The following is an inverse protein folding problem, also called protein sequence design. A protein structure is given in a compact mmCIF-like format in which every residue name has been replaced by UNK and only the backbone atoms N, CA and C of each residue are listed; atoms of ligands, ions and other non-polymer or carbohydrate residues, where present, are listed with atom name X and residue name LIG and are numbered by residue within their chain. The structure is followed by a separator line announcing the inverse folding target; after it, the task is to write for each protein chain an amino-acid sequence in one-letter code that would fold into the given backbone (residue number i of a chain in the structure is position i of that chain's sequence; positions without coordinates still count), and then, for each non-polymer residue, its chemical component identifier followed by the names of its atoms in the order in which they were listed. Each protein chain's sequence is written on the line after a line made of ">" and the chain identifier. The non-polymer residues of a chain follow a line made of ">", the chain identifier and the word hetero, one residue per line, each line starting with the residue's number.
data_IF_860368315026
#
_entry.id   IF_860368315026
#
_cell.length_a   1.000
_cell.length_b   1.000
_cell.length_c   1.000
_cell.angle_alpha   90.00
_cell.angle_beta   90.00
_cell.angle_gamma   90.00
#
_symmetry.space_group_name_H-M   'P 1'
#
loop_
_entity.id
_entity.type
_entity.pdbx_description
1 polymer ?
#
# COMPACT_ATOMS: atom_id res chain seq x y z
N UNK A 1 35.47 2.82 19.07
CA UNK A 1 34.43 2.40 20.00
C UNK A 1 32.86 3.28 19.14
N UNK A 2 32.45 4.01 18.01
CA UNK A 2 32.18 4.73 17.40
C UNK A 2 30.94 3.53 16.66
N UNK A 3 31.52 2.35 15.82
CA UNK A 3 31.48 1.32 14.70
C UNK A 3 30.31 0.36 15.97
N UNK A 4 30.50 0.35 17.02
CA UNK A 4 29.90 -0.97 17.90
C UNK A 4 28.69 -0.55 18.23
N UNK A 5 28.14 1.26 18.40
CA UNK A 5 27.12 1.88 19.15
C UNK A 5 25.81 1.36 17.78
N UNK A 6 26.59 1.47 16.46
CA UNK A 6 25.28 1.67 15.52
C UNK A 6 24.98 0.20 15.32
N UNK A 7 25.51 -1.06 15.65
CA UNK A 7 25.44 -2.55 15.46
C UNK A 7 24.09 -2.91 16.45
N UNK A 8 24.27 -2.35 17.85
CA UNK A 8 23.68 -2.34 18.89
C UNK A 8 22.27 -2.09 18.62
N UNK A 9 21.59 -0.64 18.15
CA UNK A 9 20.75 -0.03 17.66
C UNK A 9 19.69 -0.37 17.12
N UNK A 10 20.96 -1.13 15.35
CA UNK A 10 20.17 -2.16 14.29
C UNK A 10 19.43 -3.28 14.91
N UNK A 11 20.28 -3.69 16.06
CA UNK A 11 19.83 -5.09 16.48
C UNK A 11 18.73 -4.83 17.51
N UNK A 12 18.53 -4.19 17.77
CA UNK A 12 17.27 -3.91 18.93
C UNK A 12 15.78 -3.21 17.72
N UNK A 13 16.17 -2.51 16.96
CA UNK A 13 15.51 -2.56 15.98
C UNK A 13 14.49 -3.75 14.62
N UNK A 14 15.31 -4.77 14.95
CA UNK A 14 15.41 -6.08 14.43
C UNK A 14 14.07 -6.95 15.43
N UNK A 15 14.32 -6.84 16.02
CA UNK A 15 13.63 -7.51 17.25
C UNK A 15 12.04 -6.80 17.92
N UNK A 16 11.44 -5.49 16.64
CA UNK A 16 10.48 -4.55 17.11
C UNK A 16 9.34 -5.59 15.71
N UNK A 17 10.15 -6.31 14.78
CA UNK A 17 9.17 -6.29 13.83
C UNK A 17 8.18 -7.89 13.34
N UNK A 18 7.32 -8.21 14.84
CA UNK A 18 6.07 -8.70 15.17
C UNK A 18 5.00 -8.10 15.14
N UNK A 19 4.87 -7.08 14.22
CA UNK A 19 3.62 -6.08 14.42
C UNK A 19 2.12 -6.71 14.42
N UNK A 20 2.06 -6.85 15.96
CA UNK A 20 0.49 -7.26 15.77
C UNK A 20 0.06 -5.76 14.93
N UNK A 21 -0.92 -6.26 14.12
CA UNK A 21 -2.07 -4.93 13.68
C UNK A 21 -2.94 -4.51 14.40
N UNK A 22 -2.55 -4.40 15.68
CA UNK A 22 -4.08 -3.33 16.43
C UNK A 22 -4.65 -2.94 15.18
N UNK A 23 -6.02 -2.78 13.99
CA UNK A 23 -6.79 -1.96 14.13
C UNK A 23 -7.02 -0.80 15.18
N UNK A 24 -7.00 -0.01 15.21
CA UNK A 24 -7.40 1.38 16.40
C UNK A 24 -8.59 1.12 15.62
N UNK A 25 -9.88 1.09 16.53
CA UNK A 25 -11.57 0.90 16.34
C UNK A 25 -11.23 2.78 16.45
N UNK A 26 -12.14 2.83 14.86
CA UNK A 26 -12.62 4.12 14.09
C UNK A 26 -13.21 4.99 15.11
N UNK A 27 -12.90 5.55 16.48
CA UNK A 27 -13.60 6.52 17.39
C UNK A 27 -12.80 6.95 18.05
N UNK A 28 -11.61 8.39 18.01
CA UNK A 28 -11.80 9.04 19.08
C UNK A 28 -10.95 9.96 17.84
N UNK A 29 -11.79 11.54 18.44
CA UNK A 29 -11.37 12.87 17.78
C UNK A 29 -9.90 13.24 18.23
N UNK A 30 -8.16 12.69 18.05
CA UNK A 30 -7.27 12.58 18.39
C UNK A 30 -7.22 13.98 18.21
N UNK A 31 -6.99 14.68 18.78
CA UNK A 31 -6.21 15.78 19.08
C UNK A 31 -4.94 16.19 18.35
N UNK A 32 -4.82 16.85 17.06
CA UNK A 32 -3.34 16.64 16.62
C UNK A 32 -2.85 17.59 16.94
N UNK A 33 -1.39 17.67 17.85
CA UNK A 33 -0.45 18.27 18.52
C UNK A 33 0.69 18.59 17.60
N UNK A 34 0.74 19.97 17.47
CA UNK A 34 1.86 20.57 16.84
C UNK A 34 3.35 20.12 18.02
N UNK A 35 4.38 19.81 16.99
CA UNK A 35 5.69 19.58 17.39
C UNK A 35 6.47 20.86 16.41
N UNK A 36 7.29 21.35 16.62
CA UNK A 36 8.24 22.36 16.44
C UNK A 36 9.54 22.49 16.51
N UNK A 37 10.34 22.02 15.22
CA UNK A 37 11.70 21.56 15.67
C UNK A 37 12.88 22.95 15.21
N UNK A 38 14.08 23.06 15.96
CA UNK A 38 14.97 24.02 15.10
C UNK A 38 15.96 22.63 15.03
N UNK A 39 16.41 23.18 13.85
CA UNK A 39 17.93 21.98 13.68
C UNK A 39 18.75 22.81 13.20
N UNK A 40 20.28 22.05 12.97
CA UNK A 40 21.31 22.78 12.94
C UNK A 40 21.59 22.94 11.14
N UNK A 41 21.84 24.21 10.75
CA UNK A 41 22.20 24.59 9.50
C UNK A 41 22.80 23.00 8.90
N UNK A 42 22.30 22.70 7.89
CA UNK A 42 23.31 21.69 6.88
C UNK A 42 22.22 20.56 6.88
N UNK A 43 21.15 20.13 7.95
CA UNK A 43 20.27 18.95 8.25
C UNK A 43 19.54 18.61 6.79
N UNK A 44 19.45 19.97 6.05
CA UNK A 44 18.28 19.63 5.12
C UNK A 44 16.22 19.71 5.89
N UNK A 45 15.49 19.32 5.08
CA UNK A 45 14.24 19.19 5.81
C UNK A 45 14.42 17.88 6.64
N UNK A 46 14.13 17.99 7.52
CA UNK A 46 14.33 17.16 8.89
C UNK A 46 12.75 16.28 8.92
N UNK A 47 12.90 14.95 9.37
CA UNK A 47 11.94 14.22 9.55
C UNK A 47 11.38 14.16 11.44
N UNK A 48 10.62 13.71 11.09
CA UNK A 48 9.70 13.44 13.45
C UNK A 48 9.44 11.76 13.19
N UNK A 49 10.42 11.13 13.75
CA UNK A 49 9.37 10.05 14.16
C UNK A 49 9.40 9.92 15.52
N UNK A 50 7.91 9.66 15.75
CA UNK A 50 7.06 9.65 16.94
C UNK A 50 6.18 8.45 17.80
N UNK A 51 6.57 8.51 19.29
CA UNK A 51 5.52 7.43 19.85
C UNK A 51 5.41 7.24 20.97
N UNK A 52 4.29 6.34 21.66
CA UNK A 52 3.78 6.11 23.32
C UNK A 52 4.97 5.79 24.06
N UNK A 53 4.80 5.50 25.34
CA UNK A 53 5.25 5.03 26.20
C UNK A 53 5.65 3.75 26.31
N UNK A 54 4.36 3.24 25.54
CA UNK A 54 3.81 1.68 25.51
C UNK A 54 4.05 1.19 23.48
N UNK A 55 4.99 1.57 23.21
CA UNK A 55 5.54 1.46 22.06
C UNK A 55 4.74 1.83 20.85
N UNK A 56 3.62 2.42 20.98
CA UNK A 56 2.73 2.86 19.46
C UNK A 56 3.25 3.81 18.88
N UNK A 57 3.01 3.86 17.61
CA UNK A 57 3.93 4.52 16.83
C UNK A 57 3.13 5.16 16.39
N UNK A 58 2.89 6.73 16.41
CA UNK A 58 2.36 7.73 14.98
C UNK A 58 2.56 7.61 14.11
N UNK A 59 3.54 6.80 14.11
CA UNK A 59 3.88 6.87 11.79
C UNK A 59 3.76 5.41 11.38
N UNK A 60 3.91 5.00 10.52
CA UNK A 60 3.52 4.04 10.05
C UNK A 60 4.94 3.11 9.76
N UNK A 61 6.02 3.88 9.35
CA UNK A 61 7.40 3.51 8.85
C UNK A 61 8.33 4.35 9.52
N UNK A 62 9.69 3.94 9.86
CA UNK A 62 10.84 5.03 9.66
C UNK A 62 10.89 5.52 7.92
N UNK A 63 11.54 6.96 8.01
CA UNK A 63 11.92 7.82 9.40
C UNK A 63 10.83 8.56 9.91
N UNK A 64 9.78 8.36 9.76
CA UNK A 64 8.68 9.17 10.33
C UNK A 64 7.84 10.02 9.28
N UNK A 65 7.53 11.77 10.10
CA UNK A 65 7.17 12.64 8.94
C UNK A 65 7.96 13.58 8.44
N UNK A 66 7.78 13.60 7.28
CA UNK A 66 8.66 15.20 6.84
C UNK A 66 8.02 16.42 7.18
N UNK A 67 8.91 17.31 8.27
CA UNK A 67 8.53 18.37 8.72
C UNK A 67 8.36 19.68 7.51
N UNK A 68 7.08 20.67 8.05
CA UNK A 68 7.12 21.36 6.57
C UNK A 68 8.24 22.85 7.16
N UNK A 69 8.22 23.81 6.23
CA UNK A 69 9.06 24.54 6.93
C UNK A 69 8.64 25.84 7.42
N UNK A 70 8.48 26.52 8.63
CA UNK A 70 7.56 27.23 9.49
C UNK A 70 8.85 28.72 8.97
N UNK A 71 9.65 29.17 9.60
CA UNK A 71 10.33 30.57 9.28
C UNK A 71 12.06 29.69 10.12
N UNK A 72 12.99 30.60 9.78
CA UNK A 72 14.34 30.80 10.72
C UNK A 72 15.07 29.15 10.67
N UNK A 73 14.92 28.63 9.91
CA UNK A 73 14.97 27.31 9.95
C UNK A 73 14.64 26.24 11.73
N UNK A 74 13.52 26.87 11.65
CA UNK A 74 12.30 26.05 11.96
C UNK A 74 11.10 25.19 10.96
N UNK A 75 10.71 23.97 11.98
CA UNK A 75 9.93 23.04 11.37
C UNK A 75 8.67 22.74 11.85
N UNK A 76 7.76 22.02 11.23
CA UNK A 76 6.42 21.57 12.04
C UNK A 76 6.44 20.66 11.70
N UNK A 77 5.53 19.76 12.50
CA UNK A 77 4.60 18.48 12.22
C UNK A 77 3.53 18.49 13.21
N UNK A 78 3.02 17.66 13.05
CA UNK A 78 1.52 17.22 13.56
C UNK A 78 1.78 16.08 14.60
N UNK A 79 1.45 15.29 15.35
CA UNK A 79 1.34 14.10 15.78
C UNK A 79 0.10 13.97 16.73
N UNK A 80 -0.61 12.53 16.85
CA UNK A 80 -1.55 12.58 18.03
C UNK A 80 -0.94 12.47 19.35
N UNK A 81 -2.01 13.13 20.56
CA UNK A 81 -2.09 13.78 21.61
C UNK A 81 -1.63 12.70 22.46
N UNK A 82 -1.09 11.36 22.13
CA UNK A 82 -0.63 10.40 22.54
C UNK A 82 0.97 10.40 22.90
N UNK A 83 1.06 10.90 22.19
CA UNK A 83 2.99 11.02 21.48
C UNK A 83 3.73 11.21 23.08
N UNK A 84 4.90 10.35 23.57
CA UNK A 84 5.46 11.06 24.72
C UNK A 84 6.85 11.06 24.08
N UNK A 85 7.39 10.60 23.23
CA UNK A 85 8.72 9.89 22.87
C UNK A 85 8.48 10.56 21.09
N UNK A 86 9.79 11.41 20.65
CA UNK A 86 10.33 11.42 19.48
C UNK A 86 11.51 11.42 19.29
N UNK A 87 12.04 10.99 18.06
CA UNK A 87 13.16 11.17 17.44
C UNK A 87 13.07 12.28 16.21
N UNK A 88 14.13 13.64 16.37
CA UNK A 88 14.43 14.58 15.05
C UNK A 88 15.43 13.72 14.00
N UNK A 89 14.92 13.43 13.01
CA UNK A 89 16.02 12.96 12.10
C UNK A 89 16.24 13.69 10.77
N UNK A 90 17.08 13.66 9.80
CA UNK A 90 17.66 13.82 9.01
C UNK A 90 18.50 13.10 8.00
N UNK A 91 18.56 13.59 6.31
CA UNK A 91 19.44 12.51 5.88
C UNK A 91 19.25 11.06 5.96
N UNK A 92 18.22 10.36 5.76
CA UNK A 92 18.15 9.27 6.39
C UNK A 92 18.50 8.32 4.88
N UNK A 93 18.93 7.14 4.93
CA UNK A 93 19.26 6.30 3.63
C UNK A 93 20.82 7.06 3.31
N UNK A 94 21.10 8.07 3.51
CA UNK A 94 22.29 8.74 2.64
C UNK A 94 24.10 8.65 3.89
N UNK A 95 25.01 9.16 3.42
CA UNK A 95 26.46 8.90 4.18
C UNK A 95 26.08 10.10 5.27
N UNK A 96 25.36 11.16 4.83
CA UNK A 96 24.97 12.45 6.18
C UNK A 96 23.81 12.09 6.61
N UNK A 97 22.92 11.13 6.96
CA UNK A 97 22.51 10.62 7.94
C UNK A 97 22.91 10.93 9.24
N UNK A 98 21.85 11.76 9.89
CA UNK A 98 21.76 12.33 11.37
C UNK A 98 20.59 12.12 12.22
N UNK A 99 20.88 11.98 13.19
CA UNK A 99 19.42 11.57 14.40
C UNK A 99 19.68 12.18 15.65
N UNK A 100 18.76 12.20 16.61
CA UNK A 100 19.08 12.62 17.52
C UNK A 100 19.04 11.29 18.37
N UNK A 101 19.43 11.69 19.84
CA UNK A 101 18.77 10.41 20.89
C UNK A 101 17.26 10.55 21.07
N UNK A 102 16.18 9.66 21.54
CA UNK A 102 15.02 9.58 21.76
C UNK A 102 14.60 11.15 22.68
N UNK A 103 14.05 12.01 22.61
CA UNK A 103 13.36 13.37 23.27
C UNK A 103 12.42 12.52 23.90
N UNK A 104 11.99 12.91 25.28
CA UNK A 104 10.83 12.77 26.16
C UNK A 104 10.20 13.86 25.99
N UNK A 105 8.81 13.87 25.67
CA UNK A 105 7.93 14.78 25.86
C UNK A 105 6.55 14.74 26.29
N UNK A 106 5.78 15.77 26.38
CA UNK A 106 4.47 15.62 27.09
C UNK A 106 3.39 15.74 26.42
N UNK A 107 2.39 14.11 26.95
CA UNK A 107 1.61 14.24 25.56
C UNK A 107 0.35 14.98 25.90
N UNK A 108 0.06 15.52 25.03
CA UNK A 108 -1.19 16.40 24.27
C UNK A 108 -0.80 17.81 24.89
N UNK A 109 0.59 18.27 24.52
CA UNK A 109 1.17 19.89 24.61
C UNK A 109 1.99 19.76 23.21
N UNK A 110 1.61 21.15 22.42
CA UNK A 110 2.32 21.67 21.68
C UNK A 110 4.43 21.82 22.52
N UNK A 111 4.92 21.14 21.67
CA UNK A 111 6.14 21.03 21.92
C UNK A 111 7.30 21.59 20.83
N UNK A 112 8.21 22.60 21.33
CA UNK A 112 9.07 23.61 20.74
C UNK A 112 10.67 22.95 21.55
N UNK A 113 11.50 21.99 19.83
CA UNK A 113 12.55 21.24 20.12
C UNK A 113 13.39 22.38 19.63
N UNK A 114 15.02 22.40 20.21
CA UNK A 114 15.74 22.74 19.53
C UNK A 114 17.30 21.79 19.39
N UNK A 115 17.77 21.44 18.80
CA UNK A 115 18.87 20.23 18.33
C UNK A 115 20.08 21.22 17.98
N UNK A 116 20.61 21.17 18.97
CA UNK A 116 22.39 21.55 18.54
C UNK A 116 23.32 20.82 17.64
N UNK A 117 24.29 20.81 17.31
CA UNK A 117 25.45 20.56 16.47
C UNK A 117 25.67 19.56 17.20
N UNK A 118 26.08 18.83 18.48
CA UNK A 118 26.02 17.64 19.26
C UNK A 118 25.20 16.88 19.10
N UNK A 119 24.03 16.80 18.63
CA UNK A 119 22.41 15.80 18.61
C UNK A 119 22.17 16.25 19.76
N UNK A 120 22.92 16.78 20.96
CA UNK A 120 21.68 17.15 21.92
C UNK A 120 20.21 18.44 21.66
N UNK A 121 19.39 17.98 22.66
CA UNK A 121 18.15 18.59 22.47
C UNK A 121 17.76 19.51 23.27
N UNK A 122 17.07 20.56 23.34
CA UNK A 122 16.59 21.00 24.63
C UNK A 122 14.82 21.10 24.25
N UNK A 123 13.84 21.07 24.88
CA UNK A 123 12.73 20.81 25.25
C UNK A 123 11.97 22.13 25.72
N UNK A 124 10.87 22.79 25.07
CA UNK A 124 10.25 24.07 25.47
C UNK A 124 8.76 23.36 25.23
N UNK A 125 7.99 24.36 26.36
CA UNK A 125 6.49 24.24 26.11
C UNK A 125 5.93 25.65 25.58
N UNK A 126 6.45 26.47 25.92
CA UNK A 126 6.42 27.96 25.07
C UNK A 126 6.66 28.49 23.83
N UNK A 127 6.04 29.21 22.65
CA UNK A 127 6.38 29.19 21.85
C UNK A 127 8.08 29.92 21.79
N UNK A 128 8.65 29.41 20.93
CA UNK A 128 9.96 29.98 20.86
C UNK A 128 9.97 31.42 19.45
N UNK A 129 9.34 30.98 18.52
CA UNK A 129 8.97 31.66 17.66
C UNK A 129 8.04 32.64 17.67
N UNK A 130 8.10 33.84 17.15
CA UNK A 130 6.50 35.08 16.88
C UNK A 130 5.98 34.36 15.38
N UNK A 131 4.49 33.91 15.72
CA UNK A 131 3.53 33.43 14.53
C UNK A 131 3.02 33.04 15.09
N UNK A 132 2.12 32.39 13.64
CA UNK A 132 1.23 31.35 14.50
C UNK A 132 1.21 30.17 13.20
N UNK A 133 1.91 28.57 14.29
CA UNK A 133 2.07 27.56 13.90
C UNK A 133 0.97 27.48 12.53
N UNK A 134 0.66 26.64 11.19
CA UNK A 134 -0.24 26.83 10.63
C UNK A 134 -0.80 25.50 11.17
N UNK A 135 -2.67 25.87 10.81
CA UNK A 135 -3.00 24.99 11.42
C UNK A 135 -3.03 23.05 10.35
N UNK A 136 -3.53 21.97 11.47
CA UNK A 136 -4.16 20.89 10.89
C UNK A 136 -3.80 20.63 9.87
N UNK A 137 -3.65 20.01 8.66
CA UNK A 137 -4.72 19.81 7.65
C UNK A 137 -4.21 18.28 7.19
N UNK A 138 -5.15 17.86 7.54
CA UNK A 138 -5.23 16.08 7.25
C UNK A 138 -4.70 15.98 5.82
N UNK A 139 -3.43 15.38 5.50
CA UNK A 139 -3.08 14.84 4.34
C UNK A 139 -3.44 13.32 3.79
N UNK A 140 -3.66 13.14 2.78
CA UNK A 140 -3.23 11.77 1.80
C UNK A 140 -1.93 11.51 1.29
N UNK A 141 -1.99 9.90 0.85
CA UNK A 141 -0.78 9.55 0.04
C UNK A 141 -0.99 9.57 -1.32
N UNK A 142 -0.16 10.07 -2.15
CA UNK A 142 -0.24 9.81 -3.48
C UNK A 142 1.10 9.01 -3.88
N UNK A 143 0.64 7.80 -5.04
CA UNK A 143 1.63 7.19 -5.31
C UNK A 143 1.57 7.17 -7.14
N UNK A 144 3.36 7.12 -7.10
CA UNK A 144 3.11 7.05 -8.74
C UNK A 144 3.98 6.49 -9.20
N UNK A 145 3.62 5.59 -10.18
CA UNK A 145 4.89 4.80 -10.84
C UNK A 145 4.72 5.46 -12.05
N UNK A 146 6.34 5.42 -12.46
CA UNK A 146 6.15 6.75 -14.12
C UNK A 146 7.70 5.81 -15.07
N UNK A 147 7.54 6.36 -16.21
CA UNK A 147 8.58 5.87 -16.97
C UNK A 147 10.21 6.18 -16.85
N UNK A 148 10.71 5.30 -17.19
CA UNK A 148 12.34 5.02 -16.46
C UNK A 148 12.92 6.44 -17.44
N UNK A 149 12.39 7.14 -18.11
CA UNK A 149 12.90 7.78 -18.77
C UNK A 149 12.72 9.09 -18.04
N UNK A 150 11.99 9.38 -17.05
CA UNK A 150 11.82 10.59 -15.98
C UNK A 150 12.93 10.24 -14.64
N UNK A 151 14.02 11.75 -14.63
CA UNK A 151 14.63 11.69 -13.84
C UNK A 151 14.36 12.41 -12.71
N UNK A 152 13.40 13.18 -12.75
CA UNK A 152 12.53 13.70 -11.00
C UNK A 152 11.04 13.59 -11.11
N UNK A 153 10.36 13.60 -10.25
CA UNK A 153 9.20 13.04 -10.21
C UNK A 153 8.56 14.22 -9.37
N UNK A 154 7.83 15.33 -9.64
CA UNK A 154 6.44 15.99 -9.08
C UNK A 154 5.16 15.58 -8.62
N UNK A 155 4.46 16.38 -7.51
CA UNK A 155 3.06 16.18 -7.56
C UNK A 155 2.87 17.83 -7.53
N UNK A 156 1.99 18.24 -8.80
CA UNK A 156 1.43 19.36 -8.30
C UNK A 156 -0.20 19.37 -7.70
N UNK A 157 -0.75 19.86 -6.90
CA UNK A 157 -1.62 19.61 -7.17
C UNK A 157 -2.81 20.93 -6.59
N UNK A 158 -4.20 20.66 -6.57
CA UNK A 158 -4.95 21.64 -6.59
C UNK A 158 -6.22 21.37 -6.30
N UNK A 159 -6.75 22.34 -5.53
CA UNK A 159 -8.42 22.66 -5.61
C UNK A 159 -9.43 23.14 -6.52
N UNK A 160 -10.11 22.08 -7.63
CA UNK A 160 -10.68 22.67 -8.84
C UNK A 160 -11.23 23.39 -8.89
N UNK A 161 -12.57 23.61 -8.00
CA UNK A 161 -13.52 24.48 -8.42
C UNK A 161 -13.19 26.19 -7.84
N UNK A 162 -11.97 26.64 -7.03
CA UNK A 162 -11.59 27.79 -6.71
C UNK A 162 -10.01 27.89 -6.80
N UNK A 163 -9.38 27.06 -7.35
CA UNK A 163 -7.83 27.08 -7.99
C UNK A 163 -6.95 26.75 -6.66
N UNK A 164 -7.07 26.78 -5.73
CA UNK A 164 -6.25 26.91 -4.72
C UNK A 164 -5.03 25.89 -4.80
N UNK A 165 -4.13 26.39 -4.71
CA UNK A 165 -3.00 25.37 -5.29
C UNK A 165 -2.43 24.95 -4.05
N UNK A 166 -2.13 23.45 -3.67
CA UNK A 166 -1.26 23.16 -2.77
C UNK A 166 0.15 23.01 -2.38
N UNK A 167 0.84 23.86 -3.47
CA UNK A 167 2.07 24.12 -3.39
C UNK A 167 2.76 25.49 -4.13
N UNK A 168 3.21 25.92 -3.52
CA UNK A 168 3.59 27.54 -3.77
C UNK A 168 3.80 27.65 -5.31
N UNK A 169 4.91 26.63 -5.88
CA UNK A 169 5.39 27.14 -7.42
C UNK A 169 5.42 25.65 -8.19
N UNK A 170 5.26 25.71 -9.58
CA UNK A 170 5.35 24.61 -10.16
C UNK A 170 6.78 24.21 -10.18
N UNK A 171 7.43 23.33 -10.44
CA UNK A 171 6.48 21.67 -10.70
C UNK A 171 6.16 21.30 -9.54
N UNK A 172 5.43 21.93 -8.32
CA UNK A 172 5.03 21.50 -7.37
C UNK A 172 6.44 20.91 -6.09
N UNK A 173 6.05 19.66 -5.23
CA UNK A 173 6.79 19.11 -4.80
C UNK A 173 7.50 17.58 -5.56
N UNK A 174 8.51 17.75 -5.07
CA UNK A 174 9.23 16.34 -5.60
C UNK A 174 8.57 15.19 -4.54
N UNK A 175 8.22 14.40 -5.69
CA UNK A 175 8.14 12.53 -4.98
C UNK A 175 9.50 12.17 -4.44
N UNK A 176 9.00 11.00 -3.42
CA UNK A 176 10.34 10.57 -2.77
C UNK A 176 10.12 9.15 -3.63
N UNK A 177 11.32 8.69 -3.97
CA UNK A 177 11.36 6.99 -4.38
C UNK A 177 11.27 6.34 -3.41
N UNK A 178 10.57 4.88 -3.19
CA UNK A 178 10.75 3.92 -2.85
C UNK A 178 11.15 2.81 -3.42
N UNK A 179 11.33 1.72 -2.04
CA UNK A 179 12.31 0.43 -2.99
C UNK A 179 11.47 -0.41 -3.72
N UNK A 180 10.52 -0.13 -4.22
CA UNK A 180 9.69 -0.66 -5.46
C UNK A 180 9.35 -0.09 -6.98
N UNK A 181 10.06 1.19 -6.75
CA UNK A 181 9.98 2.03 -8.09
C UNK A 181 8.63 3.01 -7.75
N UNK A 182 8.29 2.89 -7.28
CA UNK A 182 6.90 4.05 -6.68
C UNK A 182 7.67 5.14 -5.86
N UNK A 183 7.76 6.14 -6.48
CA UNK A 183 7.37 7.52 -6.42
C UNK A 183 6.25 7.98 -5.21
N UNK A 184 6.30 8.28 -3.87
CA UNK A 184 5.28 8.92 -2.77
C UNK A 184 5.31 10.59 -2.91
N UNK A 185 4.16 11.10 -2.44
CA UNK A 185 4.25 12.25 -1.86
C UNK A 185 2.69 12.27 -0.94
N UNK A 186 2.77 13.32 -0.15
CA UNK A 186 1.46 13.39 0.26
C UNK A 186 0.95 14.99 0.27
N UNK A 187 -0.51 14.90 -0.13
CA UNK A 187 -1.23 16.11 -0.49
C UNK A 187 -2.18 16.22 0.54
N UNK A 188 -2.91 17.57 0.70
CA UNK A 188 -3.68 17.85 1.71
C UNK A 188 -5.29 17.85 1.27
N UNK A 189 -5.97 17.25 2.23
CA UNK A 189 -7.02 15.79 2.14
C UNK A 189 -8.15 17.39 1.40
N UNK A 190 -7.94 18.56 1.16
CA UNK A 190 -8.95 19.24 0.46
C UNK A 190 -8.68 19.46 -1.41
N UNK A 191 -7.64 18.74 -1.46
CA UNK A 191 -6.71 18.65 -3.00
C UNK A 191 -7.81 17.33 -3.80
N UNK A 192 -8.77 18.15 -4.68
CA UNK A 192 -9.30 16.91 -5.99
C UNK A 192 -8.77 17.10 -7.34
N UNK A 193 -7.64 17.51 -7.43
CA UNK A 193 -7.04 17.23 -9.10
C UNK A 193 -5.51 17.25 -8.74
N UNK A 194 -4.68 16.91 -9.67
CA UNK A 194 -3.58 16.68 -9.34
C UNK A 194 -2.90 16.31 -10.75
N UNK A 195 -1.26 16.87 -11.12
CA UNK A 195 -0.88 16.24 -12.40
C UNK A 195 0.19 15.57 -11.39
N UNK A 196 0.82 14.74 -12.06
CA UNK A 196 2.27 13.97 -12.20
C UNK A 196 2.86 14.64 -12.78
N UNK A 197 4.14 15.19 -12.89
CA UNK A 197 5.37 15.86 -13.92
C UNK A 197 6.24 15.67 -13.36
N UNK A 198 7.38 14.49 -14.10
CA UNK A 198 9.11 14.43 -14.92
C UNK A 198 9.85 15.59 -15.32
N UNK A 199 11.15 15.18 -15.07
CA UNK A 199 12.40 16.56 -15.62
C UNK A 199 11.92 17.61 -15.35
N UNK A 200 11.25 18.21 -14.18
CA UNK A 200 11.59 19.47 -13.80
C UNK A 200 10.24 20.22 -14.68
N UNK A 201 8.94 19.84 -14.99
CA UNK A 201 7.95 19.92 -15.09
C UNK A 201 7.61 19.97 -16.65
N UNK A 202 8.91 19.28 -17.29
CA UNK A 202 8.95 19.47 -18.77
C UNK A 202 8.17 18.19 -19.75
N UNK A 203 7.67 17.09 -18.93
CA UNK A 203 6.73 15.88 -19.20
C UNK A 203 5.52 16.28 -18.30
N UNK A 204 4.46 15.69 -18.20
CA UNK A 204 3.45 15.56 -17.11
C UNK A 204 2.60 14.90 -18.04
N UNK A 205 1.37 14.39 -16.75
CA UNK A 205 -0.21 13.62 -17.17
C UNK A 205 -0.99 15.01 -18.03
N UNK A 206 -2.15 14.35 -18.15
CA UNK A 206 -3.10 15.59 -18.16
C UNK A 206 -3.78 16.37 -16.81
N UNK A 207 -4.74 16.86 -16.92
CA UNK A 207 -5.04 17.27 -15.30
C UNK A 207 -5.84 15.56 -15.03
N UNK A 208 -5.49 14.87 -14.04
CA UNK A 208 -6.52 13.81 -12.62
C UNK A 208 -7.11 14.81 -12.00
N UNK A 209 -8.40 14.43 -12.15
CA UNK A 209 -9.40 14.33 -11.25
C UNK A 209 -9.60 13.00 -9.81
N UNK A 210 -9.56 13.62 -8.81
CA UNK A 210 -9.39 12.74 -7.67
C UNK A 210 -10.11 12.50 -6.97
N UNK A 211 -10.53 11.38 -5.82
CA UNK A 211 -10.92 11.78 -4.26
C UNK A 211 -9.71 11.70 -3.66
N UNK A 212 -10.30 12.69 -2.48
CA UNK A 212 -9.30 12.77 -1.66
C UNK A 212 -9.04 11.87 -0.42
N UNK A 213 -8.08 10.73 -1.54
CA UNK A 213 -7.79 9.67 -0.45
C UNK A 213 -6.50 9.34 -1.23
N UNK A 214 -5.59 8.19 -0.26
CA UNK A 214 -4.97 7.75 -0.64
C UNK A 214 -4.90 7.04 -2.43
N UNK A 215 -4.10 6.89 -3.19
CA UNK A 215 -4.24 6.77 -4.29
C UNK A 215 -2.79 6.58 -5.09
N UNK A 216 -2.65 5.46 -6.06
CA UNK A 216 -1.92 5.08 -7.32
C UNK A 216 -2.00 5.34 -8.40
N UNK A 217 -1.37 5.84 -9.09
CA UNK A 217 -0.94 6.51 -10.54
C UNK A 217 -0.07 5.65 -11.00
N UNK A 218 -0.57 5.08 -12.22
CA UNK A 218 0.55 4.78 -13.11
C UNK A 218 0.44 5.35 -14.12
N UNK A 219 1.85 5.69 -14.74
CA UNK A 219 1.73 6.95 -15.61
C UNK A 219 3.10 6.16 -17.15
N UNK A 220 2.16 6.12 -17.92
CA UNK A 220 2.61 5.25 -19.47
C UNK A 220 3.89 6.32 -20.39
N UNK A 221 4.65 5.63 -21.39
CA UNK A 221 5.70 6.19 -22.59
C UNK A 221 4.82 7.49 -22.80
N UNK A 222 3.39 7.33 -23.61
CA UNK A 222 2.41 8.14 -24.13
C UNK A 222 1.84 8.99 -23.24
N UNK A 223 2.14 9.24 -21.81
CA UNK A 223 1.30 10.33 -20.89
C UNK A 223 0.08 10.24 -20.61
N UNK A 224 -0.50 8.92 -20.80
CA UNK A 224 -1.89 8.53 -20.56
C UNK A 224 -1.52 7.67 -19.00
N UNK A 225 -2.62 8.05 -18.25
CA UNK A 225 -2.31 7.30 -16.88
C UNK A 225 -3.76 5.99 -16.43
N UNK A 226 -2.87 5.24 -15.70
CA UNK A 226 -3.81 4.84 -14.86
C UNK A 226 -4.00 4.62 -13.43
N UNK A 227 -5.25 4.70 -12.93
CA UNK A 227 -5.97 5.07 -11.40
C UNK A 227 -6.45 4.21 -10.78
N UNK A 228 -5.34 3.72 -9.68
CA UNK A 228 -6.34 2.93 -8.81
C UNK A 228 -6.08 3.46 -7.25
N UNK A 229 -7.71 3.46 -6.38
CA UNK A 229 -7.34 3.55 -4.98
C UNK A 229 -7.13 2.58 -3.67
N UNK A 230 -6.53 1.52 -4.60
CA UNK A 230 -5.98 0.01 -4.01
C UNK A 230 -5.19 -0.32 -4.39
N UNK A 231 -3.89 -0.38 -3.51
CA UNK A 231 -1.84 -0.49 -3.84
C UNK A 231 -2.21 -1.86 -4.64
N UNK A 232 -1.78 -1.41 -6.18
CA UNK A 232 -1.91 -2.83 -7.60
C UNK A 232 -0.57 -3.54 -7.05
N UNK A 233 0.42 -3.34 -6.27
CA UNK A 233 1.43 -4.60 -5.84
C UNK A 233 0.28 -5.28 -4.58
N UNK A 234 -0.37 -5.21 -3.74
CA UNK A 234 -0.42 -5.45 -2.75
C UNK A 234 -1.02 -7.23 -2.98
N UNK A 235 0.14 -7.67 -2.06
CA UNK A 235 0.15 -8.94 -2.53
C UNK A 235 -1.45 -9.75 -1.89
N UNK A 236 -2.29 -10.44 -3.05
CA UNK A 236 -3.42 -10.22 -2.88
C UNK A 236 -3.51 -12.31 -2.25
N UNK A 237 -3.79 -12.05 -0.96
CA UNK A 237 -3.93 -13.35 -0.56
C UNK A 237 -4.31 -14.83 -1.30
N UNK A 238 -3.59 -15.85 -1.02
CA UNK A 238 -4.10 -16.89 -1.71
C UNK A 238 -5.02 -17.29 -1.58
N UNK A 239 -6.05 -18.17 -2.32
CA UNK A 239 -7.53 -18.39 -2.63
C UNK A 239 -7.46 -19.93 -2.72
N UNK A 240 -8.36 -20.19 -2.45
CA UNK A 240 -8.44 -21.46 -2.65
C UNK A 240 -9.74 -21.92 -3.79
N UNK A 241 -9.17 -23.03 -4.40
CA UNK A 241 -10.13 -23.43 -5.48
C UNK A 241 -10.14 -24.99 -5.60
N UNK A 242 -11.83 -25.05 -5.26
CA UNK A 242 -12.39 -26.12 -4.95
C UNK A 242 -13.02 -27.21 -6.03
N UNK A 243 -12.43 -28.25 -6.32
CA UNK A 243 -13.46 -28.61 -7.75
C UNK A 243 -13.92 -30.06 -7.68
N UNK A 244 -15.07 -30.37 -8.05
CA UNK A 244 -15.25 -31.88 -8.19
C UNK A 244 -14.94 -32.14 -9.71
N UNK A 245 -14.85 -33.79 -9.71
CA UNK A 245 -14.80 -33.86 -11.33
C UNK A 245 -15.51 -35.35 -11.37
N UNK A 246 -15.51 -35.74 -12.45
CA UNK A 246 -16.12 -37.05 -12.63
C UNK A 246 -15.40 -38.38 -12.54
N UNK A 247 -15.73 -38.77 -11.82
CA UNK A 247 -15.07 -40.08 -11.38
C UNK A 247 -14.12 -40.92 -12.31
N UNK A 248 -13.92 -40.21 -13.31
CA UNK A 248 -12.67 -41.34 -14.40
C UNK A 248 -11.57 -40.17 -14.24
N UNK A 249 -11.61 -39.29 -13.86
CA UNK A 249 -10.71 -37.80 -13.94
C UNK A 249 -9.75 -38.38 -12.57
N UNK A 250 -8.72 -39.72 -13.06
CA UNK A 250 -7.73 -39.63 -12.11
C UNK A 250 -6.83 -38.26 -11.81
N UNK A 251 -6.31 -38.65 -10.68
CA UNK A 251 -5.23 -37.38 -10.09
C UNK A 251 -5.34 -36.08 -10.62
N UNK A 252 -6.85 -35.37 -10.38
CA UNK A 252 -6.47 -33.80 -11.03
C UNK A 252 -5.92 -32.83 -10.65
N UNK A 253 -5.35 -31.89 -11.25
CA UNK A 253 -4.80 -31.26 -11.58
C UNK A 253 -5.18 -29.63 -11.76
N UNK A 254 -4.52 -28.52 -11.28
CA UNK A 254 -5.23 -27.27 -11.37
C UNK A 254 -3.90 -26.26 -12.54
N UNK A 255 -4.89 -25.70 -13.44
CA UNK A 255 -3.58 -24.70 -14.27
C UNK A 255 -4.69 -23.74 -13.99
N UNK A 256 -3.65 -22.16 -13.42
CA UNK A 256 -4.40 -21.22 -13.06
C UNK A 256 -3.20 -19.60 -13.56
N UNK A 257 -4.23 -18.77 -13.94
CA UNK A 257 -3.21 -17.53 -14.57
C UNK A 257 -4.06 -16.48 -14.81
N UNK A 258 -3.00 -14.72 -15.03
CA UNK A 258 -3.80 -14.19 -15.41
C UNK A 258 -4.41 -13.79 -16.61
N UNK A 259 -5.26 -13.97 -17.01
CA UNK A 259 -5.82 -13.86 -18.54
C UNK A 259 -5.45 -12.78 -19.24
N UNK A 260 -5.15 -11.30 -18.91
CA UNK A 260 -4.84 -9.96 -19.64
C UNK A 260 -3.57 -9.85 -20.11
N UNK A 261 -2.36 -10.72 -19.46
CA UNK A 261 -1.19 -10.67 -18.91
C UNK A 261 -0.22 -11.68 -19.81
N UNK A 262 -1.36 -13.01 -19.18
CA UNK A 262 -0.39 -14.51 -19.85
C UNK A 262 0.49 -14.96 -18.09
N UNK A 263 0.43 -14.10 -17.31
CA UNK A 263 1.31 -14.63 -16.34
C UNK A 263 0.87 -15.93 -15.16
N UNK A 264 1.51 -17.23 -15.74
CA UNK A 264 0.58 -18.24 -15.18
C UNK A 264 1.02 -18.24 -13.65
N UNK A 265 0.54 -18.75 -13.02
CA UNK A 265 0.80 -19.19 -11.00
C UNK A 265 1.79 -20.30 -11.34
N UNK A 266 2.02 -21.11 -11.97
CA UNK A 266 2.60 -22.71 -11.82
C UNK A 266 3.54 -22.78 -13.54
N UNK A 267 4.98 -23.31 -12.87
CA UNK A 267 6.28 -23.08 -13.89
C UNK A 267 5.78 -24.08 -14.88
N UNK A 268 5.13 -25.00 -15.31
CA UNK A 268 4.39 -25.93 -16.15
C UNK A 268 2.93 -26.54 -16.20
N UNK A 269 2.89 -26.86 -17.44
CA UNK A 269 1.73 -27.74 -17.49
C UNK A 269 1.92 -29.24 -16.71
N UNK A 270 1.08 -29.79 -16.07
CA UNK A 270 -0.67 -29.74 -16.32
C UNK A 270 -0.71 -28.47 -15.02
N UNK A 271 -0.03 -28.09 -14.15
CA UNK A 271 -0.20 -26.94 -13.05
C UNK A 271 0.31 -28.32 -11.93
N UNK A 272 -0.24 -27.93 -10.35
CA UNK A 272 -0.49 -28.58 -9.97
C UNK A 272 -1.43 -29.43 -9.15
N UNK A 273 -1.39 -30.35 -8.53
CA UNK A 273 -2.61 -31.40 -8.04
C UNK A 273 -2.82 -30.98 -7.15
N UNK A 274 -4.55 -31.13 -7.28
CA UNK A 274 -5.31 -30.69 -5.89
C UNK A 274 -5.50 -31.83 -5.18
N UNK A 275 -5.37 -31.45 -3.81
CA UNK A 275 -5.39 -32.51 -2.70
C UNK A 275 -7.18 -32.99 -2.37
N UNK A 276 -7.33 -33.87 -1.96
CA UNK A 276 -8.82 -34.55 -1.83
C UNK A 276 -9.35 -34.24 -0.33
N UNK A 277 -10.06 -33.29 -0.10
CA UNK A 277 -11.21 -33.52 1.24
C UNK A 277 -12.35 -33.34 1.13
N UNK A 278 -12.60 -34.57 1.65
CA UNK A 278 -14.33 -34.79 1.39
C UNK A 278 -14.49 -35.36 0.44
N UNK A 279 -15.45 -34.53 -0.23
CA UNK A 279 -16.17 -34.55 -1.76
C UNK A 279 -15.47 -33.89 -2.75
N UNK A 280 -14.43 -32.46 -2.27
CA UNK A 280 -13.78 -31.78 -2.82
C UNK A 280 -12.41 -31.74 -3.11
N UNK A 281 -11.94 -31.52 -4.52
CA UNK A 281 -10.51 -31.66 -4.33
C UNK A 281 -10.56 -30.02 -4.12
N UNK A 282 -8.95 -29.54 -3.69
CA UNK A 282 -9.20 -28.58 -3.61
C UNK A 282 -6.97 -27.98 -3.75
N UNK A 283 -6.87 -26.68 -3.94
CA UNK A 283 -5.60 -26.20 -3.82
C UNK A 283 -5.61 -24.71 -3.65
N UNK A 284 -4.92 -24.55 -3.01
CA UNK A 284 -4.16 -22.81 -2.82
C UNK A 284 -3.61 -22.46 -4.37
N UNK A 285 -4.31 -21.18 -4.89
CA UNK A 285 -3.10 -20.11 -5.77
C UNK A 285 -3.41 -19.22 -5.74
N UNK A 286 -2.48 -18.08 -6.02
CA UNK A 286 -2.55 -16.91 -6.06
C UNK A 286 -3.31 -16.07 -6.03
N UNK A 287 -4.27 -15.33 -5.05
CA UNK A 287 -5.04 -14.57 -5.41
C UNK A 287 -5.23 -13.51 -7.06
N UNK A 288 -4.27 -13.11 -7.44
CA UNK A 288 -4.49 -12.45 -8.82
C UNK A 288 -5.01 -13.31 -9.34
N UNK A 289 -4.90 -14.56 -10.09
CA UNK A 289 -4.87 -15.25 -11.45
C UNK A 289 -7.06 -15.00 -11.25
N UNK A 290 -7.30 -14.98 -12.66
CA UNK A 290 -8.50 -14.96 -13.12
C UNK A 290 -9.07 -15.77 -14.02
N UNK A 291 -7.83 -16.64 -14.37
CA UNK A 291 -8.41 -17.73 -14.99
C UNK A 291 -8.26 -19.08 -14.36
N UNK A 292 -9.00 -20.78 -14.66
CA UNK A 292 -8.19 -21.69 -14.27
C UNK A 292 -8.68 -22.65 -15.35
N UNK A 293 -8.06 -23.52 -15.20
CA UNK A 293 -8.34 -24.99 -15.98
C UNK A 293 -8.02 -26.08 -14.87
N UNK A 294 -9.35 -27.21 -14.68
CA UNK A 294 -9.32 -28.01 -14.09
C UNK A 294 -9.16 -29.11 -15.18
N UNK A 295 -8.14 -29.97 -14.59
CA UNK A 295 -7.81 -31.14 -15.54
C UNK A 295 -7.04 -32.66 -14.73
N UNK A 296 -6.77 -33.62 -15.12
CA UNK A 296 -6.96 -34.78 -14.94
C UNK A 296 -6.11 -35.32 -15.65
N UNK A 297 -5.81 -37.17 -15.37
CA UNK A 297 -5.07 -37.88 -16.50
C UNK A 297 -3.67 -37.19 -16.95
N UNK A 298 -2.80 -36.69 -16.16
CA UNK A 298 -2.02 -35.87 -16.60
C UNK A 298 -2.05 -34.93 -17.45
N UNK A 299 -3.09 -34.25 -17.40
CA UNK A 299 -3.71 -33.20 -18.33
C UNK A 299 -4.12 -34.19 -19.73
N UNK A 300 -4.57 -35.14 -19.40
CA UNK A 300 -5.43 -35.35 -21.01
C UNK A 300 -6.45 -35.18 -20.84
N UNK A 301 -7.00 -34.87 -20.09
CA UNK A 301 -8.62 -34.30 -19.71
C UNK A 301 -8.62 -33.07 -19.31
N UNK A 302 -9.43 -32.34 -19.72
CA UNK A 302 -9.82 -30.82 -19.15
C UNK A 302 -10.45 -29.96 -19.36
N UNK A 303 -11.11 -29.07 -18.83
CA UNK A 303 -11.91 -28.21 -18.88
C UNK A 303 -11.51 -27.07 -20.15
N UNK A 304 -12.58 -26.17 -20.35
CA UNK A 304 -12.33 -25.19 -21.19
C UNK A 304 -11.52 -24.45 -19.69
N UNK A 305 -11.18 -22.90 -20.74
CA UNK A 305 -10.85 -21.85 -19.97
C UNK A 305 -12.07 -21.53 -18.85
N UNK A 306 -12.10 -21.53 -17.74
CA UNK A 306 -12.93 -20.72 -16.67
C UNK A 306 -12.51 -19.43 -16.87
N UNK A 307 -13.51 -18.34 -16.51
CA UNK A 307 -13.20 -17.18 -15.88
C UNK A 307 -13.40 -17.07 -14.87
N UNK A 308 -12.88 -16.48 -13.33
CA UNK A 308 -12.78 -16.47 -11.83
C UNK A 308 -12.79 -15.34 -11.47
N UNK A 309 -13.29 -14.58 -10.11
CA UNK A 309 -13.06 -13.31 -10.04
C UNK A 309 -11.73 -13.55 -8.60
N UNK A 310 -10.68 -12.57 -9.27
CA UNK A 310 -9.41 -12.37 -8.03
C UNK A 310 -9.72 -12.08 -7.04
N UNK A 311 -8.81 -12.93 -5.75
CA UNK A 311 -8.92 -12.53 -4.43
C UNK A 311 -10.90 -13.53 -4.06
N UNK A 312 -11.04 -14.02 -4.70
CA UNK A 312 -12.35 -15.30 -4.20
C UNK A 312 -12.07 -16.35 -4.08
N UNK A 313 -12.51 -17.23 -3.06
CA UNK A 313 -12.27 -18.31 -2.68
C UNK A 313 -14.17 -18.79 -4.41
N UNK A 314 -13.27 -19.94 -4.92
CA UNK A 314 -14.12 -20.51 -6.09
C UNK A 314 -14.33 -21.94 -6.03
N UNK A 315 -15.47 -22.21 -6.28
CA UNK A 315 -15.97 -24.03 -6.52
C UNK A 315 -16.63 -24.06 -7.38
N UNK A 316 -15.63 -25.76 -8.67
CA UNK A 316 -15.60 -25.27 -9.77
C UNK A 316 -16.58 -27.05 -10.21
N UNK A 317 -17.52 -27.55 -10.55
CA UNK A 317 -18.12 -28.40 -10.42
C UNK A 317 -17.80 -29.13 -11.95
N UNK A 318 -17.35 -30.09 -12.24
CA UNK A 318 -17.21 -30.46 -13.53
C UNK A 318 -17.86 -31.87 -13.64
N UNK A 319 -18.84 -31.48 -14.92
CA UNK A 319 -19.65 -32.60 -15.56
C UNK A 319 -18.72 -33.32 -16.55
N UNK A 320 -18.61 -32.88 -17.18
CA UNK A 320 -17.53 -33.30 -17.98
C UNK A 320 -16.77 -32.28 -18.68
N UNK A 321 -15.67 -31.93 -19.93
CA UNK A 321 -14.65 -31.29 -20.52
C UNK A 321 -14.87 -30.36 -20.91
N UNK A 322 -16.31 -30.41 -21.57
CA UNK A 322 -17.56 -28.94 -22.15
C UNK A 322 -18.52 -28.12 -21.03
N UNK A 323 -18.48 -28.85 -19.92
CA UNK A 323 -19.50 -29.00 -19.30
C UNK A 323 -18.98 -28.76 -17.60
N UNK A 324 -18.57 -27.01 -17.11
CA UNK A 324 -17.98 -27.01 -16.06
C UNK A 324 -19.01 -25.67 -15.37
N UNK A 325 -18.87 -25.61 -14.32
CA UNK A 325 -19.88 -24.33 -13.43
C UNK A 325 -19.07 -23.97 -12.95
N UNK A 326 -18.91 -22.40 -12.33
CA UNK A 326 -18.32 -21.64 -11.55
C UNK A 326 -18.80 -21.21 -10.20
N UNK A 327 -18.52 -21.13 -9.44
CA UNK A 327 -19.47 -20.66 -7.99
C UNK A 327 -18.55 -19.59 -7.40
N UNK A 328 -19.06 -18.67 -6.41
CA UNK A 328 -18.23 -18.14 -5.32
C UNK A 328 -19.17 -18.16 -3.73
N UNK A 329 -19.64 -19.48 -3.61
CA UNK A 329 -20.05 -19.52 -2.34
C UNK A 329 -20.25 -21.82 -2.95
N UNK A 330 -19.99 -22.76 -1.25
CA UNK A 330 -20.43 -23.74 -1.74
C UNK A 330 -21.72 -24.36 -2.00
N UNK A 331 -21.43 -24.49 -3.55
CA UNK A 331 -23.10 -25.42 -3.98
C UNK A 331 -23.42 -26.31 -3.04
N UNK A 332 -24.42 -26.16 -2.80
CA UNK A 332 -25.23 -26.98 -2.10
C UNK A 332 -25.34 -28.47 -2.77
N UNK A 333 -25.40 -29.86 -1.50
CA UNK A 333 -24.61 -30.71 -1.79
C UNK A 333 -26.06 -31.88 -3.30
N UNK A 334 -27.13 -31.34 -3.61
CA UNK A 334 -28.21 -31.92 -4.46
C UNK A 334 -27.99 -31.42 -5.93
N UNK A 335 -27.02 -29.95 -6.17
CA UNK A 335 -27.10 -30.06 -7.22
C UNK A 335 -26.60 -30.50 -8.62
N UNK A 336 -25.93 -31.88 -8.63
CA UNK A 336 -25.18 -32.77 -9.40
C UNK A 336 -25.99 -34.06 -9.89
N UNK A 337 -27.47 -34.08 -9.56
CA UNK A 337 -28.32 -34.60 -10.34
C UNK A 337 -29.55 -34.08 -10.82
N UNK A 338 -29.67 -33.31 -11.89
CA UNK A 338 -30.36 -33.07 -12.80
C UNK A 338 -30.45 -33.62 -14.12
N UNK A 339 -30.82 -35.14 -14.09
CA UNK A 339 -31.02 -35.75 -15.69
C UNK A 339 -31.64 -34.79 -16.57
N UNK A 340 -31.51 -34.99 -17.54
CA UNK A 340 -32.37 -33.80 -18.49
C UNK A 340 -34.00 -34.83 -18.65
N UNK A 341 -34.35 -34.17 -18.60
CA UNK A 341 -36.14 -34.51 -18.44
C UNK A 341 -36.53 -35.51 -19.80
N UNK A 342 -36.92 -36.73 -19.20
CA UNK A 342 -36.85 -37.61 -20.82
C UNK A 342 -38.07 -37.15 -21.58
N UNK A 343 -37.89 -36.74 -22.54
CA UNK A 343 -39.41 -36.61 -23.86
C UNK A 343 -40.47 -37.83 -23.58
N UNK A 344 -41.32 -37.49 -23.19
CA UNK A 344 -42.55 -38.28 -23.20
C UNK A 344 -43.19 -38.29 -24.40
N UNK A 345 -42.83 -38.95 -25.63
CA UNK A 345 -43.63 -39.54 -26.92
C UNK A 345 -44.60 -39.69 -26.46
N UNK A 346 -46.17 -38.67 -26.66
CA UNK A 346 -47.49 -39.65 -26.44
C UNK A 346 -47.42 -40.17 -28.28
N UNK A 347 -48.46 -41.02 -27.65
CA UNK A 347 -48.38 -41.92 -29.19
C UNK A 347 -49.84 -41.50 -29.70
N UNK A 348 -50.12 -41.83 -30.79
CA UNK A 348 -51.08 -41.40 -32.18
C UNK A 348 -52.54 -42.19 -31.66
#
# INVERSE_FOLDING_TARGET
>A
MKKIFAVLLSVMMLLGMLAVTAFADESADETMIPVVVQVPEGWGTPNLWAWADDGTNAFAAWPGEEMDALAEGWYYTYVPGFVQNVIVNANQGTDAAVQTEGIVVEAGKEVWITVAEDLTASVAYEAQLRGEIPAYVEKFVVHAYVPLSWKTVNLWAWSAPDGTNAFESWPGKAMQEGDNGWFTCKAPAWVNSLIINGNEGTVQTEDVSIESKELWITVYEDLTYELSYEDPDKAVDDVTVHAQVPEDWADPSCWAWSAPDGTNAFASWPGEALSKDADWYNIQVPGWINSVIINANEGAVQTTDLSVEAGKEVWVVVTDAENAQVFYEAPAQDAAATEPAAETTVPA
#
